data_IF_913905915714
#
_entry.id   IF_913905915714
#
_cell.length_a   1.000
_cell.length_b   1.000
_cell.length_c   1.000
_cell.angle_alpha   90.00
_cell.angle_beta   90.00
_cell.angle_gamma   90.00
#
_symmetry.space_group_name_H-M   'P 1'
#
loop_
_entity.id
_entity.type
_entity.pdbx_description
1 polymer ?
#
# COMPACT_ATOMS: atom_id res chain seq x y z
N UNK A 1 -3.23 12.35 27.70
CA UNK A 1 -2.29 11.81 27.00
C UNK A 1 -2.55 10.72 26.19
N UNK A 2 -3.25 9.50 26.50
CA UNK A 2 -3.08 8.04 26.23
C UNK A 2 -3.99 8.42 24.59
N UNK A 3 -5.19 9.01 25.22
CA UNK A 3 -6.77 8.52 24.29
C UNK A 3 -6.10 9.70 23.00
N UNK A 4 -5.14 10.98 23.03
CA UNK A 4 -4.48 12.02 22.02
C UNK A 4 -3.81 10.98 21.39
N UNK A 5 -2.49 9.97 21.75
CA UNK A 5 -1.56 8.98 21.00
C UNK A 5 -2.73 7.97 20.33
N UNK A 6 -3.63 7.59 20.95
CA UNK A 6 -4.89 6.51 20.45
C UNK A 6 -5.29 6.87 18.70
N UNK A 7 -5.69 8.20 19.35
CA UNK A 7 -6.53 9.29 18.78
C UNK A 7 -5.13 9.26 17.16
N UNK A 8 -4.27 9.88 17.30
CA UNK A 8 -3.47 10.51 16.51
C UNK A 8 -2.99 8.94 15.63
N UNK A 9 -2.73 7.97 16.19
CA UNK A 9 -2.15 6.48 15.56
C UNK A 9 -3.06 5.92 14.66
N UNK A 10 -4.37 6.41 15.09
CA UNK A 10 -5.62 5.78 14.44
C UNK A 10 -5.75 6.63 13.31
N UNK A 11 -5.60 7.73 13.00
CA UNK A 11 -6.16 8.42 12.00
C UNK A 11 -4.84 8.44 11.00
N UNK A 12 -3.29 8.08 11.44
CA UNK A 12 -2.25 7.61 10.60
C UNK A 12 -2.72 6.03 10.02
N UNK A 13 -3.01 5.25 10.45
CA UNK A 13 -3.04 4.12 10.01
C UNK A 13 -4.44 4.03 9.41
N UNK A 14 -5.71 4.94 9.33
CA UNK A 14 -6.31 4.70 8.25
C UNK A 14 -6.15 5.77 7.19
N UNK A 15 -5.58 6.52 7.20
CA UNK A 15 -4.56 7.14 6.19
C UNK A 15 -3.65 6.36 4.91
N UNK A 16 -2.72 5.35 6.17
CA UNK A 16 -2.16 4.73 5.53
C UNK A 16 -2.59 3.23 4.90
N UNK A 17 -3.92 3.13 5.54
CA UNK A 17 -4.60 1.85 4.85
C UNK A 17 -5.07 2.25 3.50
N UNK A 18 -5.79 3.58 3.08
CA UNK A 18 -6.42 3.83 2.01
C UNK A 18 -5.06 3.99 0.67
N UNK A 19 -4.52 4.95 1.42
CA UNK A 19 -2.97 5.07 0.74
C UNK A 19 -2.51 3.65 -0.01
N UNK A 20 -2.31 2.51 1.08
CA UNK A 20 -2.12 1.29 0.34
C UNK A 20 -2.69 0.70 -0.83
N UNK A 21 -4.45 1.02 -0.79
CA UNK A 21 -4.85 0.31 -1.36
C UNK A 21 -5.12 1.03 -2.79
N UNK A 22 -4.62 2.36 -2.85
CA UNK A 22 -4.38 3.18 -3.88
C UNK A 22 -3.23 2.60 -4.52
N UNK A 23 -2.08 2.87 -3.69
CA UNK A 23 -0.69 2.33 -4.40
C UNK A 23 -0.75 1.03 -4.82
N UNK A 24 -1.37 -0.23 -4.41
CA UNK A 24 -1.53 -1.40 -4.56
C UNK A 24 -2.08 -1.18 -6.24
N UNK A 25 -3.60 -0.66 -6.20
CA UNK A 25 -4.12 -0.51 -6.91
C UNK A 25 -3.26 0.06 -8.35
N UNK A 26 -2.73 0.95 -8.00
CA UNK A 26 -1.86 1.68 -9.15
C UNK A 26 -0.92 0.70 -9.86
N UNK A 27 -0.48 -0.68 -9.36
CA UNK A 27 0.31 -1.66 -9.41
C UNK A 27 -0.17 -2.28 -10.26
N UNK A 28 -1.30 -2.81 -10.66
CA UNK A 28 -2.60 -3.60 -11.18
C UNK A 28 -2.55 -2.96 -12.65
N UNK A 29 -2.95 -1.83 -12.86
CA UNK A 29 -3.12 -1.26 -14.40
C UNK A 29 -2.29 -1.95 -15.91
N UNK A 30 -1.40 -2.59 -15.15
CA UNK A 30 -0.63 -3.62 -16.34
C UNK A 30 -0.78 -4.70 -16.34
N UNK A 31 -1.66 -5.66 -15.81
CA UNK A 31 -1.96 -7.37 -15.99
C UNK A 31 -2.90 -8.08 -15.24
N UNK A 32 -3.61 -7.25 -15.38
CA UNK A 32 -5.25 -7.89 -14.75
C UNK A 32 -6.08 -8.34 -15.75
N UNK A 33 -5.84 -8.89 -17.05
CA UNK A 33 -6.54 -9.17 -18.27
C UNK A 33 -5.74 -10.62 -18.14
N UNK A 34 -7.26 -11.90 -18.32
CA UNK A 34 -7.65 -13.20 -19.18
C UNK A 34 -5.97 -13.65 -19.38
N UNK A 35 -5.96 -12.55 -20.95
CA UNK A 35 -4.48 -12.70 -21.62
C UNK A 35 -3.20 -12.94 -20.91
N UNK A 36 -3.48 -11.89 -19.86
CA UNK A 36 -1.68 -11.93 -19.46
C UNK A 36 -1.25 -13.45 -18.61
N UNK A 37 -2.67 -13.80 -18.42
CA UNK A 37 -2.55 -15.09 -17.30
C UNK A 37 -2.42 -16.48 -18.00
N UNK A 38 -2.47 -16.35 -19.62
CA UNK A 38 -2.48 -16.92 -20.16
C UNK A 38 -1.22 -17.39 -21.72
N UNK A 39 -0.52 -16.10 -21.02
CA UNK A 39 0.88 -16.63 -21.47
C UNK A 39 0.64 -15.21 -22.78
N UNK A 40 -0.24 -13.61 -22.41
CA UNK A 40 0.10 -12.95 -23.26
C UNK A 40 1.22 -12.13 -24.03
N UNK A 41 1.49 -12.83 -25.26
CA UNK A 41 2.60 -11.98 -26.36
C UNK A 41 1.75 -10.87 -26.49
N UNK A 42 1.11 -10.32 -25.61
CA UNK A 42 0.48 -8.61 -26.49
C UNK A 42 1.03 -7.56 -25.36
N UNK A 43 1.89 -7.13 -26.12
CA UNK A 43 1.85 -5.60 -25.08
C UNK A 43 2.11 -5.52 -24.35
N UNK A 44 3.54 -5.16 -23.42
CA UNK A 44 4.16 -4.88 -21.75
C UNK A 44 3.76 -3.43 -22.05
N UNK A 45 2.62 -2.87 -22.23
CA UNK A 45 2.57 -1.10 -22.52
C UNK A 45 3.66 -0.24 -21.63
N UNK A 46 4.42 0.24 -22.03
CA UNK A 46 5.35 1.36 -21.76
C UNK A 46 5.31 2.05 -21.05
N UNK A 47 5.22 1.42 -19.64
CA UNK A 47 4.88 2.27 -18.06
C UNK A 47 6.71 2.44 -17.82
N UNK A 48 6.52 3.51 -17.63
CA UNK A 48 8.04 4.54 -17.20
C UNK A 48 8.67 3.27 -15.88
N UNK A 49 9.65 2.34 -16.81
CA UNK A 49 10.75 1.39 -15.19
C UNK A 49 11.03 2.19 -14.23
N UNK A 50 11.08 3.85 -14.55
CA UNK A 50 11.16 4.75 -13.21
C UNK A 50 10.22 4.73 -12.52
N UNK A 51 8.88 4.96 -13.17
CA UNK A 51 7.83 5.34 -12.39
C UNK A 51 7.55 4.10 -11.07
N UNK A 52 7.64 2.72 -12.26
CA UNK A 52 7.32 1.24 -11.31
C UNK A 52 8.21 1.33 -10.16
N UNK A 53 9.55 1.80 -10.30
CA UNK A 53 10.59 1.65 -9.43
C UNK A 53 9.95 2.45 -8.41
N UNK A 54 10.12 3.61 -8.09
CA UNK A 54 9.44 4.69 -7.06
C UNK A 54 8.11 4.15 -6.81
N UNK A 55 7.09 3.65 -7.86
CA UNK A 55 5.76 3.36 -6.64
C UNK A 55 5.80 2.28 -6.10
N UNK A 56 7.01 1.03 -6.20
CA UNK A 56 7.24 -0.34 -5.31
C UNK A 56 7.53 0.53 -4.19
N UNK A 57 8.72 1.52 -4.04
CA UNK A 57 9.51 2.34 -2.78
C UNK A 57 8.35 2.93 -2.03
N UNK A 58 7.39 3.63 -2.33
CA UNK A 58 6.71 4.56 -2.27
C UNK A 58 5.62 3.02 -1.10
N UNK A 59 5.22 2.26 -2.19
CA UNK A 59 4.28 1.28 -1.02
C UNK A 59 4.74 0.61 -0.32
N UNK A 60 6.02 0.14 -0.34
CA UNK A 60 6.77 -0.69 0.67
C UNK A 60 7.09 0.08 1.76
N UNK A 61 6.88 1.74 1.83
CA UNK A 61 7.23 3.14 2.87
C UNK A 61 6.16 2.63 3.41
N UNK A 62 4.98 3.06 2.84
CA UNK A 62 3.75 2.99 3.27
C UNK A 62 3.32 1.39 4.04
N UNK A 63 3.40 0.06 3.20
CA UNK A 63 3.22 -0.86 3.93
C UNK A 63 3.87 -1.12 5.50
N UNK A 64 5.03 -0.70 5.65
CA UNK A 64 6.01 -0.54 7.18
C UNK A 64 5.17 0.61 7.64
N UNK A 65 4.85 1.54 7.28
CA UNK A 65 3.69 2.50 8.33
C UNK A 65 2.60 1.93 8.61
N UNK A 66 2.13 1.63 7.84
CA UNK A 66 0.72 0.54 8.22
C UNK A 66 0.82 -0.50 9.13
N UNK A 67 2.24 -1.37 8.67
CA UNK A 67 2.34 -2.78 9.70
C UNK A 67 2.40 -1.87 11.00
N UNK A 68 3.27 -1.23 11.25
CA UNK A 68 4.02 -0.48 12.73
C UNK A 68 2.57 0.46 13.65
N UNK A 69 1.65 0.73 12.68
CA UNK A 69 0.58 1.43 13.15
C UNK A 69 -0.47 0.30 13.86
N UNK A 70 -0.49 -0.84 12.71
CA UNK A 70 -1.69 -1.87 13.21
C UNK A 70 -0.87 -2.47 14.84
N UNK A 71 0.52 -2.49 14.90
CA UNK A 71 1.06 -2.97 16.32
C UNK A 71 0.60 -1.96 17.16
N UNK A 72 1.07 -1.15 16.87
CA UNK A 72 0.76 0.33 17.96
C UNK A 72 -0.64 0.12 18.91
N UNK A 73 -1.45 0.45 17.43
CA UNK A 73 -2.82 0.22 17.99
C UNK A 73 -3.11 -1.17 18.89
N UNK A 74 -2.99 -2.13 18.42
CA UNK A 74 -3.10 -2.93 19.06
C UNK A 74 -2.26 -3.55 20.19
N UNK A 75 -1.34 -2.87 20.34
CA UNK A 75 -0.82 -2.38 21.50
C UNK A 75 -1.15 -1.70 23.14
N UNK A 76 -2.30 -0.62 21.85
CA UNK A 76 -2.43 0.74 22.52
C UNK A 76 -3.45 0.03 23.44
N UNK A 77 -4.78 -0.69 22.71
CA UNK A 77 -5.92 -1.28 22.68
C UNK A 77 -6.08 -2.27 23.84
N UNK A 78 -4.59 -3.16 23.43
CA UNK A 78 -4.58 -4.78 24.85
C UNK A 78 -4.46 -4.71 26.01
N UNK A 79 -4.29 -3.12 26.55
CA UNK A 79 -4.30 -2.94 27.52
C UNK A 79 -5.52 -2.21 28.46
#
# INVERSE_FOLDING_TARGET
>A
MRDVVFYITLVINVIATFALIGGVLLHSGRGGGLSDMFGGAGGAALGSTAAERNLNRITTVLALVWGFTVIALGLLLAR
#
